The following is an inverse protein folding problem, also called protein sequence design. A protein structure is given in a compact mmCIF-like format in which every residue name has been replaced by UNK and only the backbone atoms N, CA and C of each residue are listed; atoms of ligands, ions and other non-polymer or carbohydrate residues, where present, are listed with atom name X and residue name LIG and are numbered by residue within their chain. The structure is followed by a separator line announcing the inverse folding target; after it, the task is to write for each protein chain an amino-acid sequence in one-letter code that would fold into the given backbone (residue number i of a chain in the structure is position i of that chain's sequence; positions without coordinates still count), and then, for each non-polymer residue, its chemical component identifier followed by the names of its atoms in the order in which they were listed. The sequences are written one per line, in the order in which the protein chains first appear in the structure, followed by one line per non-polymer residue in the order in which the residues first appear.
data_IF_256210140307
#
_entry.id   IF_256210140307
#
_cell.length_a   1.000
_cell.length_b   1.000
_cell.length_c   1.000
_cell.angle_alpha   90.00
_cell.angle_beta   90.00
_cell.angle_gamma   90.00
#
_symmetry.space_group_name_H-M   'P 1'
#
loop_
_entity.id
_entity.type
_entity.pdbx_description
1 polymer ?
#
# COMPACT_ATOMS: atom_id res chain seq x y z
N UNK A 1 84.77 6.25 -4.17
CA UNK A 1 83.17 5.91 -4.06
C UNK A 1 82.29 6.86 -3.64
N UNK A 2 81.14 7.20 -4.92
CA UNK A 2 80.05 6.67 -5.19
C UNK A 2 79.36 6.97 -3.89
N UNK A 3 77.94 7.49 -3.71
CA UNK A 3 76.97 8.47 -4.29
C UNK A 3 76.48 9.08 -3.65
N UNK A 4 76.07 10.84 -3.70
CA UNK A 4 75.15 11.37 -5.22
C UNK A 4 73.94 11.01 -4.85
N UNK A 5 72.48 11.58 -4.60
CA UNK A 5 72.56 12.84 -4.21
C UNK A 5 70.71 13.05 -4.50
N UNK A 6 70.01 13.73 -3.90
CA UNK A 6 68.12 14.51 -4.25
C UNK A 6 67.29 13.43 -4.30
N UNK A 7 66.41 13.72 -4.54
CA UNK A 7 65.41 15.09 -3.89
C UNK A 7 64.39 15.99 -2.56
N UNK A 8 64.48 16.93 -2.20
CA UNK A 8 63.47 17.87 -2.59
C UNK A 8 61.93 17.42 -2.24
N UNK A 9 61.84 18.76 -1.43
CA UNK A 9 61.29 19.87 -1.25
C UNK A 9 60.50 20.34 0.44
N UNK A 10 61.07 21.77 0.84
CA UNK A 10 60.79 22.65 1.77
C UNK A 10 59.70 23.39 1.52
N UNK A 11 58.40 23.12 2.97
CA UNK A 11 57.36 24.49 2.87
C UNK A 11 57.48 24.84 4.05
N UNK A 12 57.55 26.20 4.27
CA UNK A 12 57.75 27.14 5.45
C UNK A 12 56.97 26.94 5.86
N UNK A 13 56.80 26.68 7.65
CA UNK A 13 55.48 27.07 8.34
C UNK A 13 55.55 28.38 9.19
N UNK A 14 54.65 29.31 8.53
CA UNK A 14 54.35 30.43 9.27
C UNK A 14 54.05 30.66 10.44
N UNK A 15 53.82 30.70 11.72
CA UNK A 15 52.98 30.85 12.85
C UNK A 15 52.23 31.82 13.00
N UNK A 16 51.25 31.87 13.91
CA UNK A 16 50.99 32.81 14.95
C UNK A 16 49.93 33.50 15.00
N UNK A 17 49.13 33.49 15.88
CA UNK A 17 47.58 33.84 15.60
C UNK A 17 47.80 35.11 16.89
N UNK A 18 46.81 36.25 16.80
CA UNK A 18 46.06 37.48 17.45
C UNK A 18 45.36 38.27 16.57
N UNK A 19 43.95 37.94 16.95
CA UNK A 19 43.10 37.67 18.03
C UNK A 19 42.20 39.45 17.88
N UNK A 20 40.87 38.96 17.75
CA UNK A 20 39.59 39.99 18.32
C UNK A 20 39.23 40.82 17.06
N UNK A 21 37.79 39.80 16.80
CA UNK A 21 36.00 40.68 16.34
C UNK A 21 35.95 41.02 15.56
N UNK A 22 35.25 40.34 14.82
CA UNK A 22 33.93 40.29 13.79
C UNK A 22 33.30 38.31 13.75
N UNK A 23 32.75 38.23 14.73
CA UNK A 23 32.17 37.06 13.73
C UNK A 23 30.90 37.15 12.84
N UNK A 24 30.80 36.74 11.24
CA UNK A 24 29.66 36.59 10.17
C UNK A 24 28.74 35.68 11.32
N UNK A 25 27.61 36.16 12.03
CA UNK A 25 26.63 35.11 12.22
C UNK A 25 26.68 34.27 10.56
N UNK A 26 27.05 33.04 11.29
CA UNK A 26 26.98 31.90 10.44
C UNK A 26 25.30 31.93 10.96
N UNK A 27 24.33 32.21 10.06
CA UNK A 27 22.87 31.98 9.91
C UNK A 27 23.00 30.26 9.21
N UNK A 28 22.80 29.48 10.55
CA UNK A 28 22.25 27.92 10.26
C UNK A 28 21.15 28.21 9.07
N UNK A 29 21.29 27.85 8.10
CA UNK A 29 19.87 27.56 7.57
C UNK A 29 19.07 26.82 7.95
N UNK A 30 18.03 27.62 8.29
CA UNK A 30 17.03 26.58 8.73
C UNK A 30 16.19 25.69 8.07
N UNK A 31 16.66 24.32 7.64
CA UNK A 31 15.76 23.59 7.01
C UNK A 31 14.50 23.97 7.36
N UNK A 32 13.37 24.84 6.33
CA UNK A 32 12.07 25.09 6.94
C UNK A 32 11.55 23.35 6.71
N UNK A 33 10.48 23.22 7.64
CA UNK A 33 10.08 22.21 8.47
C UNK A 33 8.85 21.76 7.30
N UNK A 34 9.00 22.30 5.96
CA UNK A 34 7.76 22.03 5.71
C UNK A 34 8.34 20.82 3.92
N UNK A 35 8.29 19.31 4.30
CA UNK A 35 8.17 18.90 3.02
C UNK A 35 7.35 19.14 2.33
N UNK A 36 7.47 19.57 1.48
CA UNK A 36 6.36 20.60 -0.12
C UNK A 36 6.09 19.36 -1.17
N UNK A 37 6.25 18.07 -0.58
CA UNK A 37 5.23 17.14 -1.49
C UNK A 37 4.91 15.42 -0.74
N UNK A 38 4.65 16.32 0.69
CA UNK A 38 4.04 15.05 1.42
C UNK A 38 3.20 15.45 2.17
N UNK A 39 2.17 14.67 1.45
CA UNK A 39 0.35 14.45 1.92
C UNK A 39 0.73 14.24 3.43
N UNK A 40 0.19 15.51 4.64
CA UNK A 40 0.11 15.00 5.88
C UNK A 40 -1.42 14.13 5.81
N UNK A 41 -1.58 13.37 6.36
CA UNK A 41 -2.77 12.67 6.90
C UNK A 41 -3.25 13.12 8.22
N UNK A 42 -4.21 13.85 8.31
CA UNK A 42 -4.67 14.77 9.56
C UNK A 42 -5.31 13.56 10.64
N UNK A 43 -5.33 13.44 11.32
CA UNK A 43 -5.61 12.05 12.63
C UNK A 43 -6.83 12.79 12.50
N UNK A 44 -8.14 11.57 12.36
CA UNK A 44 -9.58 11.62 12.85
C UNK A 44 -9.72 12.70 13.83
N UNK A 45 -11.06 13.71 14.12
CA UNK A 45 -11.17 14.13 15.28
C UNK A 45 -12.17 13.72 16.64
N UNK A 46 -11.85 12.20 16.10
CA UNK A 46 -12.15 11.27 17.05
C UNK A 46 -13.07 9.85 16.67
N UNK A 47 -13.34 9.14 17.56
CA UNK A 47 -13.94 7.47 17.26
C UNK A 47 -15.39 7.81 15.95
N UNK A 48 -15.74 7.18 14.91
CA UNK A 48 -16.63 7.47 14.22
C UNK A 48 -16.48 8.69 13.28
N UNK A 49 -15.22 8.87 12.88
CA UNK A 49 -14.84 9.90 11.72
C UNK A 49 -13.86 9.15 10.85
N UNK A 50 -14.24 8.74 9.68
CA UNK A 50 -13.61 8.50 8.72
C UNK A 50 -13.00 9.59 7.91
N UNK A 51 -11.69 9.77 7.14
CA UNK A 51 -10.94 10.43 6.38
C UNK A 51 -11.00 10.02 5.23
N UNK A 52 -11.09 11.04 4.44
CA UNK A 52 -10.67 10.74 2.73
C UNK A 52 -10.05 11.27 2.17
N UNK A 53 -8.78 10.32 1.58
CA UNK A 53 -7.93 11.27 1.18
C UNK A 53 -8.09 10.74 -0.66
N UNK A 54 -7.71 12.05 -1.75
CA UNK A 54 -7.59 11.82 -3.00
C UNK A 54 -6.02 11.73 -3.41
N UNK A 55 -5.94 10.59 -3.44
CA UNK A 55 -4.33 10.41 -4.33
C UNK A 55 -4.32 9.52 -5.69
N UNK A 56 -3.62 10.86 -6.19
CA UNK A 56 -3.49 9.94 -8.02
C UNK A 56 -2.55 9.02 -7.81
N UNK A 57 -2.15 8.09 -6.49
CA UNK A 57 -1.28 6.87 -6.99
C UNK A 57 -1.14 5.83 -7.61
N UNK A 58 -0.44 5.42 -8.65
CA UNK A 58 -0.87 4.26 -9.18
C UNK A 58 -1.11 3.41 -8.33
N UNK A 59 -0.37 2.81 -7.20
CA UNK A 59 -1.37 1.90 -6.15
C UNK A 59 -2.63 2.01 -5.67
N UNK A 60 -3.12 2.76 -5.92
CA UNK A 60 -4.67 2.47 -5.57
C UNK A 60 -5.29 1.84 -6.78
N UNK A 61 -4.58 2.11 -8.12
CA UNK A 61 -5.19 1.74 -9.14
C UNK A 61 -4.76 -0.14 -9.43
N UNK A 62 -3.71 -0.66 -8.18
CA UNK A 62 -3.31 -1.88 -8.11
C UNK A 62 -4.70 -2.69 -7.02
N UNK A 63 -5.40 -3.76 -8.40
CA UNK A 63 -6.00 -4.12 -8.24
C UNK A 63 -5.76 -5.96 -8.09
N UNK A 64 -5.02 -6.71 -6.65
CA UNK A 64 -5.25 -7.82 -6.38
C UNK A 64 -5.50 -7.96 -4.99
N UNK A 65 -6.22 -9.08 -4.74
CA UNK A 65 -6.40 -9.49 -3.92
C UNK A 65 -5.21 -10.69 -3.03
N UNK A 66 -4.79 -10.83 -1.50
CA UNK A 66 -3.16 -11.29 -1.46
C UNK A 66 -3.41 -12.25 -0.59
N UNK A 67 -3.02 -12.85 0.24
CA UNK A 67 -2.85 -13.79 1.29
C UNK A 67 -1.19 -14.02 1.51
N UNK A 68 -0.27 -13.32 2.07
CA UNK A 68 0.99 -13.85 2.22
C UNK A 68 1.30 -14.20 3.67
N UNK A 69 2.09 -15.42 3.56
CA UNK A 69 2.88 -15.96 5.15
C UNK A 69 4.26 -15.20 4.90
N UNK A 70 4.49 -15.05 6.16
CA UNK A 70 5.91 -14.66 6.83
C UNK A 70 6.78 -14.99 7.34
N UNK A 71 7.87 -15.85 7.55
CA UNK A 71 8.94 -16.38 8.65
C UNK A 71 10.11 -15.48 8.79
N UNK A 72 10.40 -14.74 10.02
CA UNK A 72 11.26 -14.48 10.19
C UNK A 72 12.25 -15.12 11.66
N UNK A 73 13.76 -15.11 11.69
CA UNK A 73 14.43 -15.88 11.96
C UNK A 73 15.59 -14.58 12.20
N UNK A 74 16.28 -14.41 13.63
CA UNK A 74 17.17 -13.44 13.79
C UNK A 74 17.02 -12.05 12.81
N UNK A 75 15.60 -11.50 12.98
CA UNK A 75 15.34 -10.46 12.19
C UNK A 75 15.22 -10.00 10.71
N UNK A 76 15.56 -11.65 10.01
CA UNK A 76 15.55 -11.55 8.19
C UNK A 76 14.41 -11.96 8.19
N UNK A 77 13.51 -11.97 6.89
CA UNK A 77 12.59 -12.77 6.15
C UNK A 77 13.22 -14.40 6.13
N UNK A 78 12.99 -15.24 6.40
CA UNK A 78 13.51 -16.70 6.07
C UNK A 78 12.72 -17.32 4.90
N UNK A 79 11.43 -17.03 4.77
CA UNK A 79 10.59 -17.37 4.27
C UNK A 79 9.52 -16.92 4.10
N UNK A 80 8.91 -17.04 2.52
CA UNK A 80 7.48 -16.29 2.02
C UNK A 80 6.62 -17.01 1.19
N UNK A 81 5.71 -17.06 1.20
CA UNK A 81 4.27 -17.98 0.98
C UNK A 81 3.16 -17.04 0.56
N UNK A 82 2.43 -17.43 -0.76
CA UNK A 82 1.44 -16.73 -1.39
C UNK A 82 0.16 -18.05 -0.78
N UNK A 83 -0.86 -18.07 -0.62
CA UNK A 83 -1.76 -18.69 -0.23
C UNK A 83 -3.50 -18.42 -1.31
N UNK A 84 -4.41 -18.96 -1.54
CA UNK A 84 -5.36 -19.02 -2.28
C UNK A 84 -6.61 -18.93 -0.82
N UNK A 85 -6.15 -19.31 0.10
CA UNK A 85 -7.03 -19.98 1.19
C UNK A 85 -5.66 -20.14 2.51
N UNK A 86 -6.09 -19.62 3.49
CA UNK A 86 -5.74 -20.25 4.93
C UNK A 86 -5.28 -21.81 4.94
N UNK A 87 -5.95 -22.53 4.68
CA UNK A 87 -5.46 -23.87 5.09
C UNK A 87 -4.46 -24.31 3.60
N UNK A 88 -3.97 -23.53 2.73
CA UNK A 88 -3.09 -24.01 2.05
C UNK A 88 -2.09 -22.78 2.28
N UNK A 89 -2.09 -22.32 3.39
CA UNK A 89 -0.50 -21.62 3.91
C UNK A 89 0.20 -22.42 4.73
N UNK A 90 1.54 -22.30 4.69
CA UNK A 90 2.13 -22.63 5.71
C UNK A 90 1.85 -22.36 7.18
N UNK A 91 2.22 -23.28 8.34
CA UNK A 91 1.46 -22.93 9.35
C UNK A 91 2.50 -22.64 10.35
N UNK A 92 4.21 -23.34 9.74
CA UNK A 92 5.26 -22.64 10.37
C UNK A 92 5.07 -20.58 10.27
N UNK A 93 4.94 -19.70 10.57
CA UNK A 93 5.05 -18.51 10.12
C UNK A 93 5.81 -17.73 11.28
N UNK A 94 5.64 -16.47 11.10
CA UNK A 94 5.94 -15.38 12.51
C UNK A 94 4.43 -14.68 12.06
N UNK A 95 4.39 -14.42 11.17
CA UNK A 95 3.39 -13.21 10.61
C UNK A 95 2.83 -13.79 9.20
N UNK A 96 1.13 -12.86 9.05
CA UNK A 96 0.85 -12.83 7.77
C UNK A 96 -0.11 -11.91 7.52
N UNK A 97 -0.34 -11.30 6.17
CA UNK A 97 -0.92 -10.65 5.78
C UNK A 97 -1.84 -10.73 4.68
N UNK A 98 -3.05 -10.01 5.04
CA UNK A 98 -4.49 -9.80 3.69
C UNK A 98 -4.33 -8.79 3.16
N UNK A 99 -4.34 -8.87 2.08
CA UNK A 99 -4.94 -7.67 1.32
C UNK A 99 -6.18 -7.74 0.69
N UNK A 100 -7.07 -7.51 0.96
CA UNK A 100 -8.45 -8.60 0.33
C UNK A 100 -9.38 -7.61 -0.32
N UNK A 101 -9.23 -7.49 -1.83
CA UNK A 101 -10.17 -6.58 -2.40
C UNK A 101 -11.78 -7.37 -2.24
N UNK A 102 -12.62 -6.30 -1.16
CA UNK A 102 -13.83 -6.74 -0.97
C UNK A 102 -14.83 -6.99 -2.22
N UNK A 103 -15.94 -7.68 -2.16
CA UNK A 103 -16.78 -8.12 -2.99
C UNK A 103 -18.01 -7.50 -2.56
N UNK A 104 -19.15 -7.13 -3.55
CA UNK A 104 -20.25 -6.96 -3.03
C UNK A 104 -20.73 -8.39 -2.39
N UNK A 105 -21.85 -7.90 -1.58
CA UNK A 105 -22.26 -8.64 0.04
C UNK A 105 -23.70 -9.28 -0.92
N UNK A 106 -23.69 -10.77 -1.08
CA UNK A 106 -24.48 -11.36 -1.86
C UNK A 106 -25.83 -11.75 -1.03
N UNK A 107 -26.06 -11.20 0.35
CA UNK A 107 -27.33 -11.21 0.84
C UNK A 107 -27.07 -9.68 2.55
N UNK A 108 -28.20 -9.62 2.98
CA UNK A 108 -28.27 -8.64 3.94
C UNK A 108 -27.79 -8.82 5.12
N UNK A 109 -27.49 -9.99 5.09
CA UNK A 109 -27.03 -10.77 6.28
C UNK A 109 -24.94 -11.08 6.58
N UNK A 110 -24.71 -10.78 5.50
CA UNK A 110 -23.33 -10.87 4.61
C UNK A 110 -22.05 -9.62 5.50
N UNK A 111 -21.31 -10.20 6.31
CA UNK A 111 -20.44 -8.91 7.03
C UNK A 111 -19.06 -9.26 6.42
N UNK A 112 -18.35 -7.76 6.34
CA UNK A 112 -17.19 -7.64 5.25
C UNK A 112 -17.06 -7.61 4.20
N UNK A 113 -18.13 -6.53 3.46
CA UNK A 113 -18.25 -7.09 1.88
C UNK A 113 -18.37 -6.16 1.38
N UNK A 114 -19.14 -5.66 0.04
CA UNK A 114 -19.82 -3.80 0.20
C UNK A 114 -21.29 -4.28 0.06
N UNK A 115 -21.99 -3.43 1.23
CA UNK A 115 -23.58 -3.69 1.43
C UNK A 115 -24.12 -2.84 -0.18
N UNK A 116 -23.77 -1.96 -0.02
CA UNK A 116 -23.69 -0.49 -1.64
C UNK A 116 -23.96 0.26 -2.03
N UNK A 117 -23.78 0.74 -3.65
CA UNK A 117 -23.06 1.82 -3.80
C UNK A 117 -24.40 2.63 -4.06
N UNK A 118 -24.10 4.23 -3.68
CA UNK A 118 -25.42 5.29 -3.87
C UNK A 118 -23.99 6.13 -4.30
N UNK A 119 -25.08 6.74 -5.31
CA UNK A 119 -24.98 8.12 -6.20
C UNK A 119 -26.02 9.03 -5.51
N UNK A 120 -24.70 10.55 -5.97
CA UNK A 120 -25.87 11.75 -5.89
C UNK A 120 -25.61 12.87 -6.67
N UNK A 121 -27.12 13.24 -7.50
CA UNK A 121 -26.77 13.95 -8.78
C UNK A 121 -26.56 15.62 -7.78
N UNK A 122 -25.35 16.64 -8.28
CA UNK A 122 -25.55 17.51 -7.30
C UNK A 122 -26.08 18.60 -8.06
N UNK A 123 -26.87 18.41 -9.05
CA UNK A 123 -27.67 19.46 -9.58
C UNK A 123 -29.16 19.51 -9.37
N UNK A 124 -29.51 17.91 -9.58
CA UNK A 124 -31.45 17.63 -8.62
C UNK A 124 -31.21 17.33 -8.00
N UNK A 125 -29.86 17.27 -6.81
CA UNK A 125 -29.62 16.28 -5.07
C UNK A 125 -30.86 15.06 -5.22
N UNK A 126 -30.52 14.44 -6.68
CA UNK A 126 -31.32 12.79 -6.66
C UNK A 126 -30.32 12.11 -6.22
N UNK A 127 -31.02 11.22 -5.04
CA UNK A 127 -30.24 9.97 -4.88
C UNK A 127 -30.27 8.50 -5.17
N UNK A 128 -29.43 7.42 -5.92
CA UNK A 128 -29.52 6.68 -6.62
C UNK A 128 -28.49 5.36 -6.00
N UNK A 129 -29.19 4.63 -5.93
CA UNK A 129 -28.60 3.12 -5.37
C UNK A 129 -28.41 2.25 -6.05
N UNK A 130 -28.88 2.35 -7.38
CA UNK A 130 -28.77 1.66 -8.67
C UNK A 130 -27.67 1.54 -9.22
N UNK A 131 -26.59 0.17 -9.67
CA UNK A 131 -25.37 0.07 -9.91
C UNK A 131 -25.54 -2.08 -10.14
N UNK A 132 -24.76 -1.70 -11.34
CA UNK A 132 -25.11 -3.21 -11.86
C UNK A 132 -23.75 -3.87 -11.74
N UNK A 133 -23.35 -5.27 -11.32
CA UNK A 133 -22.30 -5.50 -11.06
C UNK A 133 -21.64 -5.57 -13.02
N UNK A 134 -20.39 -5.88 -12.74
CA UNK A 134 -19.86 -6.34 -14.42
C UNK A 134 -18.93 -7.57 -14.08
N UNK A 135 -18.94 -8.57 -13.71
CA UNK A 135 -17.54 -9.40 -13.01
C UNK A 135 -17.21 -10.27 -14.55
N UNK A 136 -18.14 -10.43 -15.83
CA UNK A 136 -17.54 -10.20 -17.08
C UNK A 136 -16.50 -9.35 -17.43
N UNK A 137 -15.99 -8.99 -16.69
CA UNK A 137 -14.99 -7.70 -17.27
C UNK A 137 -13.63 -8.25 -16.34
N UNK A 138 -13.88 -8.93 -15.51
CA UNK A 138 -12.85 -9.15 -14.21
C UNK A 138 -12.61 -10.86 -13.65
N UNK A 139 -13.23 -11.59 -14.66
CA UNK A 139 -13.57 -12.63 -14.12
C UNK A 139 -12.19 -13.58 -14.56
N UNK A 140 -11.56 -13.32 -15.37
CA UNK A 140 -9.99 -13.97 -15.90
C UNK A 140 -8.92 -13.50 -15.17
N UNK A 141 -9.18 -12.89 -14.51
CA UNK A 141 -8.12 -12.45 -13.66
C UNK A 141 -7.49 -13.39 -11.89
N UNK A 142 -8.22 -14.43 -11.87
CA UNK A 142 -8.19 -15.38 -10.58
C UNK A 142 -7.20 -14.74 -9.55
N UNK A 143 -7.98 -13.67 -9.07
CA UNK A 143 -7.13 -12.98 -7.77
C UNK A 143 -8.17 -13.56 -6.92
N UNK A 144 -9.23 -14.19 -6.89
CA UNK A 144 -10.27 -14.81 -5.67
C UNK A 144 -9.02 -15.13 -4.37
N UNK A 145 -9.11 -14.84 -3.14
CA UNK A 145 -8.68 -15.71 -2.22
C UNK A 145 -9.89 -15.90 -0.96
N UNK A 146 -9.79 -17.02 -0.11
CA UNK A 146 -10.88 -17.33 0.14
C UNK A 146 -10.46 -17.66 1.82
N UNK A 147 -10.97 -15.88 2.67
CA UNK A 147 -10.70 -15.84 3.91
C UNK A 147 -11.20 -16.48 4.84
N UNK A 148 -10.87 -16.55 6.12
CA UNK A 148 -12.09 -16.70 7.24
C UNK A 148 -12.78 -15.86 7.77
N UNK A 149 -13.49 -15.21 7.85
CA UNK A 149 -14.44 -14.36 8.70
C UNK A 149 -14.35 -14.30 10.15
N UNK A 150 -14.40 -15.67 10.37
CA UNK A 150 -14.82 -16.05 12.23
C UNK A 150 -13.69 -15.67 13.20
N UNK A 151 -12.31 -15.61 12.03
CA UNK A 151 -10.87 -14.79 12.81
C UNK A 151 -10.29 -13.69 12.15
N UNK A 152 -11.41 -12.86 11.23
CA UNK A 152 -11.41 -11.37 10.78
C UNK A 152 -10.62 -11.57 9.62
N UNK A 153 -10.45 -12.36 9.00
CA UNK A 153 -9.77 -12.27 7.61
C UNK A 153 -11.45 -12.59 6.31
N UNK A 154 -11.56 -11.39 5.32
CA UNK A 154 -12.92 -10.95 5.24
C UNK A 154 -12.35 -12.52 3.31
N UNK A 155 -13.00 -13.06 2.79
CA UNK A 155 -12.94 -12.94 1.48
C UNK A 155 -12.31 -12.01 0.90
N UNK A 156 -11.14 -12.12 -0.30
CA UNK A 156 -11.10 -10.89 -1.26
C UNK A 156 -10.98 -11.70 -2.48
N UNK A 157 -12.12 -11.10 -3.07
CA UNK A 157 -12.51 -10.79 -4.96
C UNK A 157 -11.44 -10.48 -5.97
N UNK A 158 -11.91 -10.24 -7.34
CA UNK A 158 -11.49 -9.59 -8.29
C UNK A 158 -11.75 -8.62 -8.34
N UNK A 159 -11.30 -7.43 -8.52
CA UNK A 159 -11.46 -5.85 -9.04
C UNK A 159 -12.86 -5.96 -9.23
N UNK A 160 -14.10 -4.68 -8.84
CA UNK A 160 -15.25 -4.54 -8.79
C UNK A 160 -15.47 -3.66 -9.85
N UNK A 161 -15.86 -3.93 -10.89
CA UNK A 161 -16.91 -3.26 -12.26
C UNK A 161 -18.22 -3.05 -11.97
N UNK A 162 -18.81 -1.68 -11.74
CA UNK A 162 -19.70 -1.39 -11.99
C UNK A 162 -20.38 -0.77 -12.56
N UNK A 163 -21.65 -0.58 -13.29
CA UNK A 163 -22.46 0.06 -14.65
C UNK A 163 -23.17 0.84 -13.27
N UNK A 164 -23.16 2.07 -13.37
CA UNK A 164 -23.93 3.29 -12.94
C UNK A 164 -24.58 4.48 -13.92
N UNK A 165 -26.11 3.95 -14.20
CA UNK A 165 -26.25 4.32 -15.63
C UNK A 165 -26.64 5.95 -15.00
N UNK A 166 -27.20 5.95 -14.01
CA UNK A 166 -27.27 7.44 -13.26
C UNK A 166 -26.36 8.71 -13.06
N UNK A 167 -25.07 8.14 -13.03
CA UNK A 167 -24.15 8.51 -13.25
C UNK A 167 -22.91 8.44 -14.16
N UNK A 168 -23.15 9.11 -15.46
CA UNK A 168 -22.84 8.61 -16.79
C UNK A 168 -21.17 9.46 -16.55
N UNK A 169 -20.27 9.29 -17.54
CA UNK A 169 -19.14 10.17 -17.52
C UNK A 169 -18.49 10.27 -18.98
N UNK A 170 -18.07 11.00 -19.39
CA UNK A 170 -17.94 11.05 -21.06
C UNK A 170 -17.66 9.91 -21.99
N UNK A 171 -17.17 9.12 -21.13
CA UNK A 171 -16.54 7.75 -21.79
C UNK A 171 -17.46 6.22 -21.45
N UNK A 172 -18.34 6.30 -20.72
CA UNK A 172 -19.51 5.49 -20.42
C UNK A 172 -20.05 5.67 -19.05
N UNK A 173 -20.49 5.00 -18.39
CA UNK A 173 -21.37 4.68 -17.04
C UNK A 173 -20.61 3.38 -15.90
N UNK A 174 -19.19 3.18 -16.59
CA UNK A 174 -18.54 2.25 -16.12
C UNK A 174 -17.47 2.73 -14.98
N UNK A 175 -17.58 1.97 -13.57
CA UNK A 175 -16.20 2.16 -12.61
C UNK A 175 -16.39 1.25 -11.50
N UNK A 176 -15.05 1.62 -11.52
CA UNK A 176 -13.96 0.60 -11.02
C UNK A 176 -13.74 0.81 -9.33
N UNK A 177 -14.46 0.10 -8.73
CA UNK A 177 -14.55 0.18 -7.40
C UNK A 177 -13.68 -0.73 -6.40
N UNK A 178 -12.64 0.18 -5.40
CA UNK A 178 -11.69 -0.59 -5.07
C UNK A 178 -12.53 -0.59 -3.59
N UNK A 179 -12.48 -1.66 -2.77
CA UNK A 179 -12.74 -1.70 -0.96
C UNK A 179 -11.90 -2.28 -0.77
N UNK A 180 -10.21 -2.17 -0.44
CA UNK A 180 -9.09 -2.65 0.17
C UNK A 180 -8.85 -2.94 1.29
N UNK A 181 -9.39 -4.33 1.99
CA UNK A 181 -9.32 -4.71 3.44
C UNK A 181 -7.45 -5.33 4.01
N UNK A 182 -6.96 -4.56 4.17
CA UNK A 182 -5.48 -4.57 4.56
C UNK A 182 -5.33 -4.95 6.29
N UNK A 183 -5.02 -6.27 6.33
CA UNK A 183 -5.02 -6.50 7.90
C UNK A 183 -3.50 -7.66 7.86
N UNK A 184 -3.05 -7.88 9.28
CA UNK A 184 -2.37 -8.91 9.52
C UNK A 184 -2.96 -9.43 10.63
N UNK A 185 -1.93 -10.77 10.95
CA UNK A 185 -1.44 -11.43 11.97
C UNK A 185 -0.46 -12.33 12.52
N UNK A 186 -0.27 -11.78 13.97
CA UNK A 186 1.05 -12.90 14.05
C UNK A 186 0.92 -14.15 14.89
N UNK A 187 2.21 -14.59 14.52
CA UNK A 187 1.75 -16.28 15.14
C UNK A 187 1.08 -16.15 16.34
N UNK A 188 1.12 -15.31 17.68
CA UNK A 188 0.83 -15.14 18.72
C UNK A 188 -0.71 -14.44 19.23
N UNK A 189 -0.94 -14.40 20.48
CA UNK A 189 -1.91 -13.71 21.27
C UNK A 189 -3.51 -13.57 21.03
N UNK A 190 -3.86 -14.01 19.28
CA UNK A 190 -5.38 -14.67 19.11
C UNK A 190 -5.81 -15.34 18.28
N UNK A 191 -4.47 -15.59 17.30
CA UNK A 191 -4.50 -16.30 15.93
C UNK A 191 -6.26 -15.19 15.10
N UNK A 192 -6.19 -14.56 15.03
CA UNK A 192 -7.01 -13.49 14.51
C UNK A 192 -6.50 -12.08 13.49
N UNK A 193 -6.73 -12.22 12.46
CA UNK A 193 -6.42 -11.35 11.54
C UNK A 193 -7.20 -9.80 12.22
N UNK A 194 -5.89 -8.83 12.61
CA UNK A 194 -6.61 -7.42 12.99
C UNK A 194 -6.36 -6.36 11.86
N UNK A 195 -7.45 -5.23 11.28
CA UNK A 195 -7.70 -4.65 10.73
C UNK A 195 -6.81 -3.30 10.60
N UNK A 196 -5.56 -3.69 9.58
CA UNK A 196 -4.63 -2.53 9.71
C UNK A 196 -5.35 -0.70 8.86
N UNK A 197 -6.02 -1.18 7.96
CA UNK A 197 -6.28 -0.17 6.86
C UNK A 197 -7.79 -0.58 6.04
N UNK A 198 -8.27 0.31 5.96
CA UNK A 198 -9.53 0.29 4.65
C UNK A 198 -9.67 1.37 3.98
N UNK A 199 -9.51 0.88 2.85
CA UNK A 199 -9.10 1.67 1.47
C UNK A 199 -10.25 2.00 0.62
N UNK A 200 -11.10 2.82 0.61
CA UNK A 200 -11.84 3.08 -0.40
C UNK A 200 -11.90 3.71 -1.50
N UNK A 201 -12.44 3.46 -2.73
CA UNK A 201 -12.07 4.42 -4.22
C UNK A 201 -12.64 4.05 -4.84
N UNK A 202 -13.40 5.08 -5.88
CA UNK A 202 -14.00 4.94 -6.90
C UNK A 202 -13.69 5.42 -8.23
N UNK A 203 -13.30 4.39 -9.30
CA UNK A 203 -12.71 5.83 -10.21
C UNK A 203 -13.71 4.78 -11.90
N UNK A 204 -14.19 6.48 -12.41
CA UNK A 204 -14.55 6.08 -13.10
C UNK A 204 -13.73 5.31 -15.09
N UNK A 205 -14.21 4.62 -15.47
CA UNK A 205 -13.04 3.82 -16.21
C UNK A 205 -13.98 3.70 -17.54
N UNK A 206 -12.91 2.80 -18.69
CA UNK A 206 -13.52 2.48 -20.16
C UNK A 206 -12.62 1.31 -20.33
N UNK A 207 -13.49 0.04 -21.03
CA UNK A 207 -12.77 -1.07 -21.36
C UNK A 207 -12.16 -0.81 -22.71
N UNK A 208 -11.02 -1.63 -22.86
CA UNK A 208 -9.96 -1.40 -23.74
C UNK A 208 -9.62 -2.85 -23.85
N UNK A 209 -9.52 -3.16 -25.48
CA UNK A 209 -9.51 -4.47 -25.72
C UNK A 209 -7.82 -4.19 -26.23
N UNK A 210 -7.05 -5.73 -25.87
CA UNK A 210 -5.62 -5.73 -25.52
C UNK A 210 -5.29 -7.22 -25.01
N UNK A 211 -4.56 -7.58 -24.81
CA UNK A 211 -3.53 -8.17 -23.92
C UNK A 211 -2.68 -7.39 -22.69
N UNK A 212 -3.53 -7.84 -21.61
CA UNK A 212 -3.06 -7.05 -20.52
C UNK A 212 -2.94 -8.17 -19.32
N UNK A 213 -1.61 -8.17 -18.73
CA UNK A 213 -0.98 -8.82 -18.07
C UNK A 213 -1.54 -8.32 -16.23
N UNK A 214 -2.90 -8.11 -15.91
CA UNK A 214 -2.71 -7.51 -14.18
C UNK A 214 -1.50 -7.42 -13.49
N UNK A 215 -1.00 -6.78 -12.68
CA UNK A 215 -0.03 -6.78 -12.14
C UNK A 215 -0.36 -7.34 -11.07
N UNK A 216 0.63 -7.52 -10.07
CA UNK A 216 0.66 -8.42 -9.32
C UNK A 216 1.97 -7.74 -8.22
N UNK A 217 1.97 -7.82 -7.37
CA UNK A 217 2.58 -7.90 -6.02
C UNK A 217 4.06 -8.46 -6.52
N UNK A 218 5.13 -8.15 -6.33
CA UNK A 218 6.58 -8.79 -6.19
C UNK A 218 6.27 -10.55 -5.26
N UNK A 219 6.64 -11.63 -6.24
CA UNK A 219 6.31 -12.75 -5.59
C UNK A 219 7.45 -13.44 -5.55
N UNK A 220 9.06 -13.28 -6.01
CA UNK A 220 9.77 -14.03 -6.08
C UNK A 220 10.42 -13.66 -4.36
N UNK A 221 10.37 -14.82 -3.47
CA UNK A 221 11.05 -14.71 -2.77
C UNK A 221 12.58 -14.16 -2.35
N UNK A 222 13.30 -14.16 -3.63
CA UNK A 222 14.75 -13.79 -3.63
C UNK A 222 14.29 -12.07 -3.12
N UNK A 223 13.19 -11.47 -3.48
CA UNK A 223 13.17 -9.97 -3.10
C UNK A 223 12.99 -9.63 -1.69
N UNK A 224 12.47 -10.71 -0.68
CA UNK A 224 12.27 -10.97 0.44
C UNK A 224 13.10 -11.23 1.39
N UNK A 225 13.48 -12.93 0.91
CA UNK A 225 14.24 -13.70 2.22
C UNK A 225 15.74 -12.84 2.12
N UNK A 226 16.22 -12.51 2.99
CA UNK A 226 17.51 -11.86 3.79
C UNK A 226 17.44 -10.59 3.92
N UNK A 227 16.03 -10.19 3.58
CA UNK A 227 15.83 -8.76 4.18
C UNK A 227 15.92 -8.45 5.64
N UNK A 228 16.44 -7.47 6.24
CA UNK A 228 16.06 -7.12 7.66
C UNK A 228 14.60 -6.56 7.75
N UNK A 229 14.26 -7.12 8.76
CA UNK A 229 12.80 -6.34 9.45
C UNK A 229 13.15 -5.07 9.22
N UNK A 230 12.11 -4.42 9.08
CA UNK A 230 11.96 -2.71 9.30
C UNK A 230 11.24 -2.56 10.53
N UNK A 231 11.48 -1.83 11.34
CA UNK A 231 10.62 -1.17 12.52
C UNK A 231 8.90 -0.83 11.95
N UNK A 232 8.08 -1.07 12.51
CA UNK A 232 6.70 -1.15 12.37
C UNK A 232 6.26 0.79 12.04
N UNK A 233 7.16 1.17 11.93
CA UNK A 233 6.53 2.87 11.67
C UNK A 233 6.89 3.31 10.22
N UNK A 234 7.45 2.36 9.49
CA UNK A 234 7.29 1.98 8.00
C UNK A 234 6.43 1.21 7.57
N UNK A 235 4.94 0.68 7.29
CA UNK A 235 4.59 -0.13 7.01
C UNK A 235 5.34 -0.44 6.07
N UNK A 236 5.29 -2.22 5.93
CA UNK A 236 5.46 -2.84 5.02
C UNK A 236 4.92 -2.37 3.73
N UNK A 237 4.94 -1.53 3.10
CA UNK A 237 4.37 -0.96 1.96
C UNK A 237 5.87 -1.93 0.68
N UNK A 238 4.86 -3.01 0.28
CA UNK A 238 5.38 -3.56 -0.32
C UNK A 238 5.92 -2.90 -1.73
N UNK A 239 6.83 -2.51 -1.49
CA UNK A 239 7.66 -1.14 -2.30
C UNK A 239 8.29 -2.75 -3.30
N UNK A 240 7.29 -3.12 -4.37
CA UNK A 240 8.20 -3.70 -5.02
C UNK A 240 9.21 -2.07 -5.93
N UNK A 241 10.76 -2.79 -5.78
CA UNK A 241 11.13 -2.58 -6.71
C UNK A 241 10.73 -2.68 -8.12
N UNK A 242 10.83 -1.27 -8.86
CA UNK A 242 10.48 -1.43 -10.74
C UNK A 242 10.46 -2.45 -11.26
#
# INVERSE_FOLDING_TARGET
MKFAHRAKFAVLIGSLCLGLLASPAINSAQAVGEIDEQFQVVNPPGPGYTGYLVNNSRSLARFWTNLATFKIENQLITGMARCKSLDKCPTNFTFQLGDMNLTPCANSTEVDCIAGITTKNLTTGAVSNSFTPRPELTENFDAAVKGDPSIGLPNGGNPLVVSIPSAAHSAGDLYLVKSDFFTHRDAGTANRFVLDQLTNSIYPVTVETGQFVPGGPNLDPMFYVGKPVQPLVSFLQMELLR
#
